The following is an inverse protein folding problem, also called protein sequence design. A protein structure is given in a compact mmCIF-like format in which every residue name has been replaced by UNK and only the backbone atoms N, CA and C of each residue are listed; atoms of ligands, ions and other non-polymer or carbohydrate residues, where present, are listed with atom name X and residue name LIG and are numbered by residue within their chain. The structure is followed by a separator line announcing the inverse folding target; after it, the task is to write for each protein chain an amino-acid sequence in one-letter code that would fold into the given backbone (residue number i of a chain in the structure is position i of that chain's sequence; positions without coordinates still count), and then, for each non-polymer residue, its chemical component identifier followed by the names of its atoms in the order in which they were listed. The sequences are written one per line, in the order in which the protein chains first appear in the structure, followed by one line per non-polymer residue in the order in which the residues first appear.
data_IF_647380619239
#
_entry.id   IF_647380619239
#
_cell.length_a   1.000
_cell.length_b   1.000
_cell.length_c   1.000
_cell.angle_alpha   90.00
_cell.angle_beta   90.00
_cell.angle_gamma   90.00
#
_symmetry.space_group_name_H-M   'P 1'
#
loop_
_entity.id
_entity.type
_entity.pdbx_description
1 polymer ?
#
# COMPACT_ATOMS: atom_id res chain seq x y z
N UNK A 1 -30.39 -41.36 56.67
CA UNK A 1 -30.22 -41.58 55.22
C UNK A 1 -30.12 -39.84 54.63
N UNK A 2 -29.02 -39.27 54.47
CA UNK A 2 -28.40 -38.03 54.44
C UNK A 2 -28.04 -38.12 52.78
N UNK A 3 -28.89 -37.54 51.52
CA UNK A 3 -28.61 -37.47 50.01
C UNK A 3 -27.52 -36.28 49.78
N UNK A 4 -26.47 -36.40 49.43
CA UNK A 4 -25.80 -35.57 48.91
C UNK A 4 -26.04 -35.14 47.18
N UNK A 5 -26.35 -33.97 47.47
CA UNK A 5 -26.41 -33.79 46.12
C UNK A 5 -24.92 -32.71 45.29
N UNK A 6 -24.46 -33.11 44.28
CA UNK A 6 -23.47 -33.04 43.90
C UNK A 6 -23.66 -32.22 43.00
N UNK A 7 -23.72 -30.95 42.75
CA UNK A 7 -23.97 -29.75 41.90
C UNK A 7 -22.05 -29.76 41.00
N UNK A 8 -22.91 -30.37 39.41
CA UNK A 8 -21.38 -30.23 38.91
C UNK A 8 -21.63 -29.39 38.16
N UNK A 9 -20.35 -28.20 38.96
CA UNK A 9 -20.13 -26.56 38.02
C UNK A 9 -19.54 -26.92 36.67
N UNK A 10 -20.29 -26.61 36.14
CA UNK A 10 -20.01 -26.63 34.32
C UNK A 10 -18.94 -25.57 34.08
N UNK A 11 -17.70 -25.44 34.01
CA UNK A 11 -16.90 -24.44 33.90
C UNK A 11 -16.88 -24.32 32.00
N UNK A 12 -17.64 -23.60 31.80
CA UNK A 12 -17.49 -22.69 30.26
C UNK A 12 -16.05 -22.08 30.33
N UNK A 13 -15.22 -22.60 29.94
CA UNK A 13 -13.83 -21.74 29.10
C UNK A 13 -14.52 -21.27 27.87
N UNK A 14 -14.67 -20.39 28.20
CA UNK A 14 -14.53 -19.05 27.12
C UNK A 14 -13.30 -18.83 26.60
N UNK A 15 -13.26 -19.47 25.45
CA UNK A 15 -11.72 -19.58 24.72
C UNK A 15 -11.79 -18.27 24.07
N UNK A 16 -11.33 -17.16 24.09
CA UNK A 16 -11.27 -15.64 23.37
C UNK A 16 -10.89 -16.65 21.83
N UNK A 17 -11.05 -16.51 21.14
CA UNK A 17 -10.12 -16.20 19.97
C UNK A 17 -9.92 -14.80 19.42
N UNK A 18 -8.78 -14.74 19.36
CA UNK A 18 -8.52 -13.75 18.87
C UNK A 18 -8.21 -13.60 17.57
N UNK A 19 -8.23 -12.93 16.55
CA UNK A 19 -8.19 -12.81 15.21
C UNK A 19 -6.84 -13.16 15.10
N UNK A 20 -5.94 -13.50 14.26
CA UNK A 20 -4.66 -14.03 13.87
C UNK A 20 -4.49 -12.89 12.82
N UNK A 21 -4.03 -11.64 13.07
CA UNK A 21 -3.06 -10.84 12.36
C UNK A 21 -1.78 -10.97 11.70
N UNK A 22 -1.55 -10.98 10.31
CA UNK A 22 -0.62 -11.70 9.66
C UNK A 22 0.05 -10.09 9.09
N UNK A 23 1.21 -10.02 8.95
CA UNK A 23 1.73 -8.28 8.18
C UNK A 23 2.09 -9.02 6.50
N UNK A 24 1.64 -7.88 5.63
CA UNK A 24 1.98 -8.04 4.69
C UNK A 24 3.20 -7.04 4.04
N UNK A 25 3.98 -7.01 3.23
CA UNK A 25 5.01 -6.18 3.10
C UNK A 25 4.80 -6.11 1.66
N UNK A 26 4.45 -4.68 1.28
CA UNK A 26 4.44 -4.26 -0.89
C UNK A 26 5.62 -3.53 -0.79
N UNK A 27 5.87 -4.12 -1.91
CA UNK A 27 7.19 -2.99 -2.47
C UNK A 27 6.61 -2.81 -3.92
N UNK A 28 6.90 -1.25 -4.53
CA UNK A 28 7.21 -1.13 -5.96
C UNK A 28 8.64 -0.28 -5.95
N UNK A 29 8.98 -0.66 -7.61
CA UNK A 29 10.20 -0.97 -7.82
C UNK A 29 10.24 -0.47 -9.09
N UNK A 30 10.93 0.58 -10.12
CA UNK A 30 11.26 0.68 -11.16
C UNK A 30 12.62 0.15 -11.08
N UNK A 31 12.90 -0.80 -12.19
CA UNK A 31 14.23 -1.48 -12.06
C UNK A 31 15.24 -1.08 -13.37
N UNK A 32 14.95 -0.18 -13.80
CA UNK A 32 15.17 0.54 -14.84
C UNK A 32 15.90 0.07 -16.40
N UNK A 33 14.56 0.07 -17.07
CA UNK A 33 15.08 -0.96 -18.40
C UNK A 33 15.49 -2.18 -18.59
N UNK A 34 15.23 -2.96 -17.48
CA UNK A 34 15.37 -4.61 -17.44
C UNK A 34 15.12 -5.45 -18.27
N UNK A 35 15.97 -5.78 -19.40
CA UNK A 35 15.89 -7.13 -20.71
C UNK A 35 15.80 -5.85 -21.72
N UNK A 36 16.09 -4.38 -21.71
CA UNK A 36 15.36 -3.69 -22.85
C UNK A 36 16.42 -2.97 -23.28
N UNK A 37 16.51 -3.07 -24.35
CA UNK A 37 17.72 -2.03 -25.00
C UNK A 37 17.34 -0.84 -25.80
N UNK A 38 16.93 0.38 -25.09
CA UNK A 38 16.84 1.18 -25.67
C UNK A 38 17.77 2.66 -25.11
N UNK A 39 17.79 3.97 -26.14
CA UNK A 39 18.83 4.71 -25.70
C UNK A 39 20.38 4.31 -25.57
N UNK A 40 21.03 4.51 -24.17
CA UNK A 40 22.71 3.89 -23.91
C UNK A 40 22.12 2.80 -23.20
N UNK A 41 21.12 2.56 -22.67
CA UNK A 41 20.58 0.41 -21.93
C UNK A 41 20.99 -0.22 -22.69
N UNK A 42 21.80 -1.10 -22.47
CA UNK A 42 22.31 -1.97 -23.25
C UNK A 42 22.96 -3.54 -22.47
N UNK A 43 23.71 -4.21 -22.54
CA UNK A 43 24.52 -5.56 -22.13
C UNK A 43 25.39 -5.43 -21.15
N UNK A 44 26.40 -3.94 -21.74
CA UNK A 44 27.73 -3.62 -21.30
C UNK A 44 27.12 -2.47 -19.90
N UNK A 45 26.10 -1.89 -20.32
CA UNK A 45 25.44 -0.63 -19.47
C UNK A 45 24.42 -1.21 -18.42
N UNK A 46 23.78 -1.96 -18.19
CA UNK A 46 22.22 -2.56 -18.01
C UNK A 46 22.65 -3.68 -17.99
N UNK A 47 23.28 -4.28 -17.20
CA UNK A 47 23.42 -6.11 -17.60
C UNK A 47 22.44 -6.70 -16.81
N UNK A 48 21.68 -7.38 -17.48
CA UNK A 48 20.61 -7.95 -17.11
C UNK A 48 20.77 -9.14 -16.19
N UNK A 49 21.88 -10.03 -16.14
CA UNK A 49 22.24 -10.94 -15.08
C UNK A 49 22.90 -9.86 -14.14
N UNK A 50 23.82 -8.98 -13.86
CA UNK A 50 23.97 -7.98 -12.10
C UNK A 50 22.86 -7.56 -12.12
N UNK A 51 21.37 -7.02 -12.75
CA UNK A 51 20.48 -6.72 -12.41
C UNK A 51 19.85 -7.92 -11.47
N UNK A 52 19.64 -9.06 -12.38
CA UNK A 52 18.76 -10.03 -10.96
C UNK A 52 19.57 -10.62 -9.65
N UNK A 53 21.21 -10.60 -9.98
CA UNK A 53 21.76 -10.98 -8.77
C UNK A 53 21.05 -9.93 -7.53
N UNK A 54 21.88 -8.51 -7.85
CA UNK A 54 21.62 -7.24 -7.22
C UNK A 54 19.64 -7.19 -6.67
N UNK A 55 18.73 -7.69 -7.36
CA UNK A 55 17.15 -7.95 -6.64
C UNK A 55 17.43 -9.22 -5.77
N UNK A 56 17.98 -10.63 -6.62
CA UNK A 56 17.96 -11.42 -5.65
C UNK A 56 17.98 -11.04 -3.89
N UNK A 57 19.16 -10.17 -4.07
CA UNK A 57 19.80 -9.40 -3.00
C UNK A 57 19.01 -8.72 -1.84
N UNK A 58 18.03 -7.48 -2.74
CA UNK A 58 17.16 -6.91 -2.57
C UNK A 58 15.60 -7.59 -1.64
N UNK A 59 15.65 -8.71 -2.45
CA UNK A 59 14.39 -9.26 -2.12
C UNK A 59 14.33 -10.22 -0.84
N UNK A 60 15.50 -10.73 -0.77
CA UNK A 60 15.78 -11.65 0.12
C UNK A 60 15.85 -10.36 1.82
N UNK A 61 16.49 -9.73 1.61
CA UNK A 61 16.85 -8.67 2.81
C UNK A 61 15.54 -8.08 3.08
N UNK A 62 14.67 -7.39 2.15
CA UNK A 62 13.41 -6.44 2.31
C UNK A 62 12.25 -7.44 2.66
N UNK A 63 12.14 -8.99 1.89
CA UNK A 63 11.09 -9.90 1.75
C UNK A 63 9.94 -9.59 1.84
N UNK A 64 9.31 -8.70 0.93
CA UNK A 64 7.88 -8.56 -0.19
C UNK A 64 7.07 -9.69 -0.40
N UNK A 65 5.95 -9.43 -0.18
CA UNK A 65 5.06 -10.51 -0.33
C UNK A 65 4.41 -10.21 -2.07
N UNK A 66 4.62 -9.11 -2.27
CA UNK A 66 4.03 -8.38 -3.48
C UNK A 66 5.00 -7.19 -4.01
N UNK A 67 5.42 -7.29 -5.56
CA UNK A 67 6.44 -6.48 -5.96
C UNK A 67 5.75 -5.93 -6.85
N UNK A 68 5.57 -4.32 -7.74
CA UNK A 68 4.86 -4.06 -8.70
C UNK A 68 6.40 -3.46 -9.17
N UNK A 69 7.03 -3.92 -10.24
CA UNK A 69 8.34 -3.72 -11.06
C UNK A 69 7.76 -2.53 -12.05
N UNK A 70 8.67 -1.75 -12.37
CA UNK A 70 8.12 -0.54 -13.45
C UNK A 70 9.10 -0.91 -14.31
N UNK A 71 9.37 -0.44 -15.64
CA UNK A 71 10.75 -0.58 -16.52
C UNK A 71 10.71 -2.30 -16.96
N UNK A 72 10.15 -2.34 -17.07
CA UNK A 72 10.68 -4.44 -17.65
C UNK A 72 10.38 -4.06 -19.17
N UNK A 73 11.32 -4.58 -19.70
CA UNK A 73 11.43 -4.53 -21.21
C UNK A 73 9.89 -5.60 -21.62
N UNK A 74 9.48 -4.99 -22.45
CA UNK A 74 7.92 -5.72 -23.15
C UNK A 74 8.22 -6.48 -23.70
N UNK A 75 8.09 -7.66 -23.41
CA UNK A 75 8.02 -9.23 -23.07
C UNK A 75 7.65 -10.44 -22.48
N UNK A 76 6.18 -11.15 -22.48
CA UNK A 76 6.34 -11.66 -22.20
C UNK A 76 7.58 -12.64 -21.27
N UNK A 77 8.13 -13.21 -21.83
CA UNK A 77 9.51 -13.55 -21.72
C UNK A 77 10.36 -12.96 -20.16
N UNK A 78 10.03 -11.73 -20.21
CA UNK A 78 10.83 -10.85 -18.86
C UNK A 78 10.58 -11.09 -17.52
N UNK A 79 8.76 -11.57 -17.72
CA UNK A 79 8.66 -12.52 -16.06
C UNK A 79 9.21 -13.33 -15.89
N UNK A 80 8.85 -14.73 -16.39
CA UNK A 80 10.04 -15.62 -16.41
C UNK A 80 11.27 -15.60 -16.11
N UNK A 81 11.97 -14.61 -16.67
CA UNK A 81 13.14 -14.41 -16.04
C UNK A 81 13.70 -13.51 -14.69
N UNK A 82 12.71 -12.49 -14.90
CA UNK A 82 12.60 -12.19 -12.92
C UNK A 82 12.05 -13.20 -12.34
N UNK A 83 11.30 -14.29 -12.34
CA UNK A 83 11.11 -15.67 -11.53
C UNK A 83 12.20 -16.23 -11.69
N UNK A 84 12.54 -16.76 -12.23
CA UNK A 84 13.66 -17.89 -12.36
C UNK A 84 14.86 -17.02 -11.98
N UNK A 85 15.29 -16.15 -12.12
CA UNK A 85 16.93 -15.91 -11.68
C UNK A 85 16.77 -14.55 -10.68
N UNK A 86 15.84 -14.03 -10.44
CA UNK A 86 15.82 -13.62 -8.92
C UNK A 86 14.82 -13.68 -7.95
N UNK A 87 13.73 -14.19 -8.24
CA UNK A 87 12.23 -14.21 -7.29
C UNK A 87 12.64 -15.71 -6.75
N UNK A 88 12.30 -17.17 -7.49
CA UNK A 88 12.44 -18.11 -7.13
C UNK A 88 13.72 -18.88 -6.97
N UNK A 89 15.23 -18.28 -6.36
CA UNK A 89 16.27 -18.71 -6.05
C UNK A 89 16.24 -19.31 -4.72
N UNK A 90 17.04 -20.19 -4.50
CA UNK A 90 18.22 -20.65 -3.36
C UNK A 90 16.83 -21.24 -2.79
N UNK A 91 16.13 -22.10 -3.51
CA UNK A 91 15.28 -23.26 -3.30
C UNK A 91 13.76 -22.82 -3.36
N UNK A 92 13.49 -21.49 -3.06
CA UNK A 92 11.95 -20.96 -2.96
C UNK A 92 11.42 -21.06 -4.58
N UNK A 93 10.24 -21.07 -4.54
CA UNK A 93 9.39 -21.23 -5.38
C UNK A 93 8.01 -20.59 -5.54
N UNK A 94 7.76 -19.80 -4.48
CA UNK A 94 6.84 -19.16 -3.90
C UNK A 94 6.33 -18.16 -5.13
N UNK A 95 7.16 -17.32 -5.75
CA UNK A 95 6.55 -16.20 -6.25
C UNK A 95 6.00 -16.68 -7.71
N UNK A 96 4.76 -16.02 -8.10
CA UNK A 96 4.19 -15.71 -9.02
C UNK A 96 4.14 -14.58 -9.91
N UNK A 97 3.67 -14.27 -11.07
CA UNK A 97 3.18 -13.37 -11.85
C UNK A 97 1.88 -13.34 -12.01
N UNK A 98 1.65 -11.42 -12.62
CA UNK A 98 0.46 -11.89 -13.57
C UNK A 98 0.78 -11.94 -14.67
N UNK A 99 -0.42 -11.75 -15.36
CA UNK A 99 0.10 -11.98 -17.06
C UNK A 99 1.58 -10.68 -17.36
N UNK A 100 1.35 -11.08 -18.91
CA UNK A 100 2.46 -10.32 -19.08
C UNK A 100 1.05 -9.14 -20.08
N UNK A 101 1.52 -7.55 -19.95
CA UNK A 101 0.28 -7.13 -20.53
C UNK A 101 1.01 -5.69 -20.77
N UNK A 102 0.74 -5.21 -22.10
CA UNK A 102 1.20 -3.67 -22.93
C UNK A 102 1.14 -3.10 -24.03
N UNK A 103 0.90 -1.71 -24.41
CA UNK A 103 0.26 -1.36 -25.61
C UNK A 103 1.68 -1.63 -26.53
N UNK A 104 1.25 -2.04 -27.71
CA UNK A 104 2.12 -1.62 -28.92
C UNK A 104 3.07 -0.84 -29.17
N UNK A 105 2.86 0.71 -28.47
CA UNK A 105 3.84 1.76 -28.28
C UNK A 105 4.39 1.62 -27.19
N UNK A 106 4.62 0.94 -26.56
CA UNK A 106 5.55 1.16 -24.99
C UNK A 106 6.61 0.04 -25.31
N UNK A 107 8.13 -0.05 -25.35
CA UNK A 107 9.16 -0.86 -25.01
C UNK A 107 9.01 -1.19 -23.50
N UNK A 108 8.46 -0.62 -22.86
CA UNK A 108 8.36 -1.21 -21.40
C UNK A 108 7.12 -1.31 -21.08
N UNK A 109 7.10 -2.03 -19.65
CA UNK A 109 5.43 -2.79 -19.39
C UNK A 109 5.83 -2.86 -17.56
N UNK A 110 5.03 -2.86 -17.11
CA UNK A 110 4.74 -3.23 -15.74
C UNK A 110 5.24 -4.71 -15.36
N UNK A 111 5.30 -5.41 -14.09
CA UNK A 111 5.45 -6.45 -13.82
C UNK A 111 4.81 -6.73 -12.51
N UNK A 112 3.66 -7.02 -11.92
CA UNK A 112 3.04 -7.63 -10.68
C UNK A 112 3.83 -9.28 -10.46
N UNK A 113 4.45 -9.16 -8.94
CA UNK A 113 5.05 -10.24 -8.82
C UNK A 113 4.22 -10.68 -7.24
N UNK A 114 4.00 -11.64 -6.92
CA UNK A 114 3.44 -11.90 -5.78
C UNK A 114 3.76 -13.27 -5.07
N UNK A 115 3.83 -13.49 -3.89
CA UNK A 115 3.98 -14.58 -2.82
C UNK A 115 2.70 -15.33 -3.36
N UNK A 116 2.95 -16.40 -3.90
CA UNK A 116 1.41 -17.45 -4.56
C UNK A 116 1.08 -18.42 -3.30
N UNK A 117 2.23 -18.46 -2.25
CA UNK A 117 1.53 -19.34 -1.09
C UNK A 117 0.65 -18.30 -0.35
N UNK A 118 0.84 -16.96 -0.08
CA UNK A 118 0.24 -16.27 1.06
C UNK A 118 -0.95 -15.34 0.01
N UNK A 119 -0.77 -15.11 -1.38
CA UNK A 119 -1.84 -14.52 -1.79
C UNK A 119 -2.31 -15.48 -3.12
N UNK A 120 -3.58 -15.33 -3.41
CA UNK A 120 -4.41 -15.71 -4.74
C UNK A 120 -4.83 -14.42 -5.35
N UNK A 121 -4.22 -14.55 -7.14
CA UNK A 121 -5.02 -13.74 -7.73
C UNK A 121 -6.60 -14.10 -7.88
N UNK A 122 -7.07 -13.73 -8.01
CA UNK A 122 -8.70 -13.30 -8.49
C UNK A 122 -8.56 -12.78 -9.77
N UNK A 123 -8.42 -11.52 -10.26
CA UNK A 123 -8.32 -10.85 -11.61
C UNK A 123 -7.39 -10.24 -11.73
N UNK A 124 -6.81 -10.22 -13.43
CA UNK A 124 -6.04 -8.80 -13.72
C UNK A 124 -6.77 -8.36 -15.44
N UNK A 125 -6.51 -7.17 -15.16
CA UNK A 125 -7.48 -5.99 -16.09
C UNK A 125 -6.46 -4.86 -16.84
N UNK A 126 -6.50 -4.07 -17.61
CA UNK A 126 -5.65 -3.24 -17.70
C UNK A 126 -6.34 -1.76 -18.30
N UNK A 127 -6.10 -0.63 -17.63
CA UNK A 127 -6.29 0.42 -17.97
C UNK A 127 -5.73 1.13 -19.11
N UNK A 128 -5.99 1.10 -20.34
CA UNK A 128 -5.43 1.16 -21.71
C UNK A 128 -5.70 2.61 -22.24
N UNK A 129 -6.41 3.06 -21.85
CA UNK A 129 -7.04 4.30 -22.51
C UNK A 129 -7.54 5.66 -21.73
N UNK A 130 -7.50 6.82 -21.73
CA UNK A 130 -7.87 7.49 -21.69
C UNK A 130 -9.40 7.96 -21.40
N UNK A 131 -10.02 9.06 -20.87
CA UNK A 131 -10.77 9.51 -20.99
C UNK A 131 -12.35 9.55 -22.37
N UNK A 132 -10.83 9.91 -23.11
CA UNK A 132 -11.60 10.06 -24.61
C UNK A 132 -10.99 9.12 -26.01
N UNK A 133 -11.06 7.51 -25.16
CA UNK A 133 -10.29 6.60 -25.67
C UNK A 133 -9.27 6.67 -26.27
N UNK A 134 -8.24 7.84 -26.24
CA UNK A 134 -7.15 7.93 -26.24
C UNK A 134 -5.69 6.70 -25.94
N UNK A 135 -5.24 6.04 -26.58
CA UNK A 135 -4.57 5.19 -25.84
C UNK A 135 -3.22 5.95 -24.67
N UNK A 136 -3.21 5.48 -23.40
CA UNK A 136 -2.22 5.97 -22.52
C UNK A 136 -1.07 5.30 -23.10
N UNK A 137 0.21 6.28 -22.75
CA UNK A 137 1.49 5.90 -22.89
C UNK A 137 1.96 4.33 -22.63
N UNK A 138 1.52 4.05 -21.57
CA UNK A 138 1.52 2.96 -20.93
C UNK A 138 0.72 2.26 -20.39
N UNK A 139 0.09 0.95 -20.28
CA UNK A 139 -1.10 0.73 -19.52
C UNK A 139 -0.73 0.71 -18.25
N UNK A 140 -1.71 1.01 -17.41
CA UNK A 140 -1.82 0.45 -15.77
C UNK A 140 -2.77 -0.97 -15.48
N UNK A 141 -1.62 -1.43 -14.58
CA UNK A 141 -1.91 -2.88 -14.64
C UNK A 141 -3.06 -3.04 -13.32
N UNK A 142 -4.35 -3.64 -13.22
CA UNK A 142 -4.81 -3.82 -12.03
C UNK A 142 -4.95 -5.17 -11.68
N UNK A 143 -4.55 -5.65 -10.94
CA UNK A 143 -5.15 -7.02 -10.25
C UNK A 143 -5.58 -7.22 -8.86
N UNK A 144 -6.44 -8.09 -8.37
CA UNK A 144 -7.17 -8.07 -7.31
C UNK A 144 -6.46 -9.33 -6.96
N UNK A 145 -6.17 -9.24 -5.64
CA UNK A 145 -5.78 -10.24 -4.59
C UNK A 145 -6.82 -11.25 -3.78
N UNK A 146 -6.70 -12.16 -3.20
CA UNK A 146 -7.22 -12.72 -1.75
C UNK A 146 -6.04 -12.92 -0.99
N UNK A 147 -5.95 -13.02 0.16
CA UNK A 147 -5.02 -13.48 1.07
C UNK A 147 -5.72 -15.07 1.51
N UNK A 148 -4.65 -15.89 1.33
CA UNK A 148 -4.72 -17.11 1.63
C UNK A 148 -4.80 -17.51 2.82
N UNK A 149 -5.96 -17.58 3.73
CA UNK A 149 -6.32 -17.44 5.11
C UNK A 149 -6.12 -19.01 5.41
N UNK A 150 -4.91 -19.97 6.29
CA UNK A 150 -5.07 -20.87 6.41
C UNK A 150 -6.16 -21.98 7.40
N UNK A 151 -6.82 -20.88 7.47
CA UNK A 151 -7.85 -21.56 9.06
C UNK A 151 -9.36 -21.74 8.26
N UNK A 152 -9.33 -20.89 7.08
CA UNK A 152 -10.77 -20.99 6.49
C UNK A 152 -10.56 -22.26 5.16
N UNK A 153 -12.01 -23.13 5.43
CA UNK A 153 -11.75 -24.06 4.73
C UNK A 153 -12.61 -23.99 2.85
N UNK A 154 -13.14 -22.35 2.96
CA UNK A 154 -13.94 -22.02 1.73
C UNK A 154 -12.82 -20.45 1.88
N UNK A 155 -12.37 -19.54 0.32
CA UNK A 155 -12.34 -18.83 0.59
C UNK A 155 -12.96 -17.63 0.23
N UNK A 156 -14.20 -17.80 -0.10
CA UNK A 156 -15.35 -16.69 -0.19
C UNK A 156 -15.62 -15.49 1.06
N UNK A 157 -14.11 -15.59 2.41
CA UNK A 157 -14.52 -14.90 3.41
C UNK A 157 -13.36 -14.34 3.85
N UNK A 158 -12.13 -14.28 2.92
CA UNK A 158 -11.24 -13.91 3.02
C UNK A 158 -10.51 -11.99 2.62
N UNK A 159 -10.32 -11.83 3.33
CA UNK A 159 -10.08 -10.26 3.26
C UNK A 159 -9.11 -10.05 1.43
N UNK A 160 -9.60 -9.58 0.67
CA UNK A 160 -9.28 -9.07 -0.36
C UNK A 160 -8.71 -7.37 -0.72
N UNK A 161 -8.04 -7.45 -1.72
CA UNK A 161 -7.75 -6.57 -2.12
C UNK A 161 -6.93 -5.76 -3.92
N UNK A 162 -7.09 -4.30 -4.37
CA UNK A 162 -7.30 -4.65 -5.39
C UNK A 162 -5.58 -3.37 -6.05
N UNK A 163 -4.67 -4.20 -6.15
CA UNK A 163 -3.30 -3.36 -6.34
C UNK A 163 -3.78 -2.87 -8.12
N UNK A 164 -3.14 -1.53 -7.73
CA UNK A 164 -3.17 -0.89 -9.52
C UNK A 164 -1.75 -0.79 -9.62
N UNK A 165 -0.99 -0.86 -10.40
CA UNK A 165 0.42 -0.82 -10.87
C UNK A 165 0.90 0.00 -11.55
N UNK A 166 1.12 1.30 -12.10
CA UNK A 166 1.15 2.58 -12.65
C UNK A 166 2.95 2.83 -12.95
N UNK A 167 3.28 3.21 -13.93
CA UNK A 167 4.28 3.99 -14.70
C UNK A 167 3.67 5.75 -15.50
N UNK A 168 3.73 6.44 -14.71
CA UNK A 168 3.17 7.69 -15.15
C UNK A 168 4.53 8.16 -16.56
N UNK A 169 3.86 9.43 -17.02
CA UNK A 169 4.74 10.15 -17.90
C UNK A 169 5.69 10.09 -17.63
N UNK A 170 6.89 9.83 -17.65
CA UNK A 170 8.42 10.37 -17.47
C UNK A 170 8.45 12.05 -18.29
N UNK A 171 9.02 12.75 -17.03
CA UNK A 171 9.70 14.12 -18.04
C UNK A 171 9.22 14.99 -17.54
N UNK A 172 9.79 16.17 -17.56
CA UNK A 172 9.10 17.88 -17.04
C UNK A 172 8.29 18.28 -18.19
N UNK A 173 7.64 19.65 -17.84
CA UNK A 173 7.04 20.40 -18.89
C UNK A 173 5.47 19.90 -19.45
N UNK A 174 4.75 21.20 -19.58
CA UNK A 174 2.96 20.95 -19.00
C UNK A 174 2.83 19.95 -19.99
N UNK A 175 2.88 19.49 -21.55
CA UNK A 175 2.59 18.28 -21.82
C UNK A 175 2.77 16.93 -21.66
N UNK A 176 4.01 16.39 -20.77
CA UNK A 176 4.18 15.13 -19.93
C UNK A 176 3.05 15.36 -18.80
N UNK A 177 3.13 16.43 -18.29
CA UNK A 177 2.31 16.92 -16.79
C UNK A 177 0.71 16.43 -16.69
N UNK A 178 0.63 16.93 -18.77
CA UNK A 178 -0.77 17.14 -19.18
C UNK A 178 -1.32 15.19 -19.17
N UNK A 179 -0.57 14.48 -19.76
CA UNK A 179 -0.11 13.09 -19.87
C UNK A 179 -0.29 12.60 -18.61
N UNK A 180 0.17 12.35 -17.57
CA UNK A 180 0.12 12.03 -16.10
C UNK A 180 -0.90 12.61 -15.40
N UNK A 181 -2.00 13.72 -16.19
CA UNK A 181 -3.35 13.87 -15.20
C UNK A 181 -4.40 12.86 -16.21
N UNK A 182 -4.00 12.65 -17.38
CA UNK A 182 -4.94 11.72 -18.05
C UNK A 182 -4.89 10.16 -17.71
N UNK A 183 -3.86 9.68 -17.06
CA UNK A 183 -3.56 8.69 -16.49
C UNK A 183 -4.26 8.35 -15.29
N UNK A 184 -3.86 9.41 -14.33
CA UNK A 184 -4.34 9.58 -13.65
C UNK A 184 -5.94 9.56 -13.31
N UNK A 185 -6.41 10.44 -14.03
CA UNK A 185 -8.30 10.45 -14.25
C UNK A 185 -8.75 9.31 -14.68
N UNK A 186 -8.15 8.58 -15.84
CA UNK A 186 -7.97 7.36 -15.77
C UNK A 186 -8.74 6.05 -14.68
N UNK A 187 -7.57 5.93 -13.68
CA UNK A 187 -7.28 5.30 -12.53
C UNK A 187 -8.27 5.61 -11.68
N UNK A 188 -8.89 6.81 -11.68
CA UNK A 188 -9.80 7.10 -10.68
C UNK A 188 -11.14 6.95 -11.38
N UNK A 189 -11.02 6.83 -12.43
CA UNK A 189 -12.69 6.91 -13.50
C UNK A 189 -12.89 5.05 -13.38
N UNK A 190 -11.47 4.11 -13.52
CA UNK A 190 -11.98 2.54 -13.44
C UNK A 190 -12.50 2.40 -12.35
N UNK A 191 -11.94 3.03 -11.12
CA UNK A 191 -12.05 2.97 -9.28
C UNK A 191 -13.36 3.21 -9.34
N UNK A 192 -14.29 4.16 -10.07
CA UNK A 192 -15.46 4.64 -9.59
C UNK A 192 -16.34 3.78 -10.58
N UNK A 193 -16.17 3.33 -11.53
CA UNK A 193 -16.85 2.45 -12.21
C UNK A 193 -17.01 0.94 -12.17
N UNK A 194 -15.65 0.48 -11.84
CA UNK A 194 -15.51 -0.94 -12.35
C UNK A 194 -15.03 -1.77 -11.07
N UNK A 195 -14.67 -0.67 -10.23
CA UNK A 195 -14.00 -0.94 -8.91
C UNK A 195 -14.82 -1.87 -7.83
N UNK A 196 -14.18 -3.59 -7.02
CA UNK A 196 -15.10 -3.94 -6.62
C UNK A 196 -14.45 -4.15 -5.36
N UNK A 197 -13.26 -3.84 -4.97
CA UNK A 197 -12.45 -3.45 -3.41
C UNK A 197 -12.55 -2.65 -2.69
N UNK A 198 -12.83 -2.19 -1.63
CA UNK A 198 -12.65 -0.94 -0.35
C UNK A 198 -11.24 -1.10 -0.21
N UNK A 199 -10.04 -2.45 -0.35
CA UNK A 199 -9.03 -2.12 0.03
C UNK A 199 -8.18 -1.87 -1.32
N UNK A 200 -8.06 -0.71 -1.56
CA UNK A 200 -6.98 -0.24 -3.27
C UNK A 200 -5.91 0.42 -2.88
N UNK A 201 -5.00 0.05 -3.34
CA UNK A 201 -3.74 0.39 -3.47
C UNK A 201 -3.21 1.17 -4.83
N UNK A 202 -2.67 2.12 -4.79
CA UNK A 202 -1.63 2.37 -6.14
C UNK A 202 -0.24 2.66 -5.94
N UNK A 203 0.12 1.85 -7.04
CA UNK A 203 1.97 1.75 -6.57
C UNK A 203 2.84 1.93 -7.81
N UNK A 204 3.72 3.04 -7.84
CA UNK A 204 4.70 2.78 -9.03
C UNK A 204 5.53 3.90 -9.09
N UNK A 205 5.99 3.98 -10.06
CA UNK A 205 7.03 5.29 -10.58
C UNK A 205 6.03 6.76 -11.05
N UNK A 206 5.16 7.26 -10.81
CA UNK A 206 4.94 8.57 -11.12
C UNK A 206 4.93 9.74 -11.63
N UNK A 207 6.17 10.04 -11.69
CA UNK A 207 7.67 10.84 -12.07
C UNK A 207 6.27 12.47 -12.02
N UNK A 208 5.91 12.57 -10.52
CA UNK A 208 5.65 13.69 -10.72
C UNK A 208 6.78 14.50 -9.46
N UNK A 209 6.98 15.68 -9.95
CA UNK A 209 7.84 16.43 -9.48
C UNK A 209 7.50 17.32 -8.21
N UNK A 210 5.52 17.14 -7.99
CA UNK A 210 5.44 17.84 -6.69
C UNK A 210 3.76 17.27 -6.37
N UNK A 211 3.55 17.58 -5.46
CA UNK A 211 1.76 17.39 -4.95
C UNK A 211 1.13 18.28 -5.77
N UNK A 212 0.97 19.19 -6.41
CA UNK A 212 0.64 20.20 -6.76
C UNK A 212 0.29 20.19 -8.03
N UNK A 213 1.16 19.24 -9.06
CA UNK A 213 0.59 18.53 -10.15
C UNK A 213 -1.02 17.88 -10.11
N UNK A 214 -1.44 18.30 -11.20
CA UNK A 214 -2.47 18.18 -11.75
C UNK A 214 -3.21 16.62 -11.66
N UNK A 215 -2.31 15.90 -11.83
CA UNK A 215 -2.26 14.46 -11.72
C UNK A 215 -2.28 13.58 -10.30
N UNK A 216 -1.41 14.57 -9.84
CA UNK A 216 -1.47 14.09 -8.00
C UNK A 216 -2.72 14.85 -7.74
N UNK A 217 -2.77 15.62 -7.84
CA UNK A 217 -4.35 16.64 -7.33
C UNK A 217 -5.68 15.96 -7.87
N UNK A 218 -5.80 15.05 -9.46
CA UNK A 218 -6.77 14.00 -9.56
C UNK A 218 -6.65 12.81 -8.42
N UNK A 219 -5.44 12.64 -8.06
CA UNK A 219 -5.84 11.37 -7.44
C UNK A 219 -6.06 11.34 -5.83
N UNK A 220 -5.55 12.54 -5.12
CA UNK A 220 -5.68 12.39 -3.94
C UNK A 220 -7.00 13.82 -3.24
N UNK A 221 -7.27 14.35 -4.12
CA UNK A 221 -8.20 15.67 -4.31
C UNK A 221 -9.41 15.57 -4.80
N UNK A 222 -9.99 14.49 -6.01
CA UNK A 222 -10.42 14.35 -6.89
C UNK A 222 -12.43 14.32 -5.82
N UNK A 223 -13.08 15.20 -6.66
CA UNK A 223 -14.97 15.18 -6.02
C UNK A 223 -15.33 13.87 -5.80
N UNK A 224 -15.07 12.46 -6.33
CA UNK A 224 -15.35 11.05 -6.37
C UNK A 224 -14.19 10.35 -5.33
N UNK A 225 -13.88 9.41 -5.98
CA UNK A 225 -12.68 8.46 -5.25
C UNK A 225 -11.49 9.29 -5.53
N UNK A 226 -10.79 9.23 -4.17
CA UNK A 226 -9.29 9.72 -3.56
C UNK A 226 -8.72 8.54 -3.21
N UNK A 227 -7.22 8.79 -3.20
CA UNK A 227 -6.37 8.06 -2.78
C UNK A 227 -5.67 9.23 -1.22
N UNK A 228 -5.52 8.12 -0.19
CA UNK A 228 -4.44 8.82 0.41
C UNK A 228 -3.02 8.76 0.46
N UNK A 229 -2.16 9.64 0.51
CA UNK A 229 -0.86 9.31 0.94
C UNK A 229 -0.26 9.15 2.56
N UNK A 230 0.36 7.38 2.34
CA UNK A 230 -0.03 7.00 4.09
C UNK A 230 1.33 7.83 4.95
N UNK A 231 2.11 8.57 4.31
CA UNK A 231 2.82 9.22 4.97
C UNK A 231 2.88 10.93 4.99
N UNK A 232 1.42 11.15 4.30
CA UNK A 232 1.12 12.83 4.49
C UNK A 232 2.10 13.57 3.76
N UNK A 233 3.11 13.11 3.29
CA UNK A 233 4.16 14.52 2.30
C UNK A 233 4.06 14.71 1.42
N UNK A 234 3.08 16.05 1.47
CA UNK A 234 2.77 16.70 0.38
C UNK A 234 3.38 17.73 -0.03
N UNK A 235 4.07 18.36 -1.19
CA UNK A 235 5.26 19.69 -1.14
C UNK A 235 5.65 19.68 -2.63
N UNK A 236 6.27 20.42 -2.80
CA UNK A 236 7.83 19.90 -3.84
C UNK A 236 8.68 19.39 -3.72
N UNK A 237 8.66 18.56 -4.18
CA UNK A 237 9.61 17.41 -3.67
C UNK A 237 11.19 17.56 -5.00
N UNK A 238 10.62 17.51 -5.71
CA UNK A 238 12.28 17.92 -6.92
C UNK A 238 12.76 19.05 -6.53
N UNK A 239 14.24 18.48 -5.96
CA UNK A 239 15.52 19.22 -5.90
C UNK A 239 15.15 19.94 -4.35
N UNK A 240 14.65 19.44 -3.63
CA UNK A 240 14.05 19.68 -2.34
C UNK A 240 14.76 19.29 -0.72
N UNK A 241 15.52 19.45 -0.32
CA UNK A 241 16.25 19.23 1.36
C UNK A 241 14.82 18.70 2.13
N UNK A 242 13.74 19.70 2.04
CA UNK A 242 12.74 19.11 3.45
C UNK A 242 12.35 17.97 2.86
N UNK A 243 12.99 17.38 1.54
CA UNK A 243 11.82 15.68 1.47
C UNK A 243 13.23 14.64 1.11
N UNK A 244 14.24 15.35 2.05
CA UNK A 244 15.23 14.10 1.64
C UNK A 244 14.93 12.82 2.39
N UNK A 245 14.28 12.86 2.89
CA UNK A 245 13.90 11.43 3.70
C UNK A 245 13.12 10.79 2.81
N UNK A 246 12.34 11.08 1.57
CA UNK A 246 10.93 10.72 0.73
C UNK A 246 11.58 10.07 -0.56
N UNK A 247 12.71 10.92 -0.97
CA UNK A 247 13.05 10.60 -1.94
C UNK A 247 13.64 9.47 -2.68
N UNK A 248 13.56 8.93 -4.27
CA UNK A 248 13.57 8.06 -4.56
C UNK A 248 14.41 7.37 -5.73
N UNK A 249 14.84 9.23 -6.38
CA UNK A 249 15.63 8.71 -7.67
C UNK A 249 16.46 10.30 -7.03
N UNK A 250 17.81 10.09 -7.95
CA UNK A 250 18.31 8.88 -8.00
C UNK A 250 19.50 8.46 -7.31
N UNK A 251 20.06 7.25 -7.62
CA UNK A 251 20.85 6.20 -6.82
C UNK A 251 22.19 7.13 -6.91
N UNK A 252 22.46 7.96 -8.12
CA UNK A 252 24.24 8.15 -8.05
C UNK A 252 24.23 9.75 -8.91
N UNK A 253 25.02 10.56 -8.55
CA UNK A 253 25.04 12.07 -8.81
C UNK A 253 25.30 12.12 -10.19
N UNK A 254 26.11 10.77 -10.90
CA UNK A 254 26.75 11.02 -12.61
C UNK A 254 25.76 10.38 -13.43
N UNK A 255 25.43 10.39 -14.50
CA UNK A 255 24.56 9.76 -15.42
C UNK A 255 25.26 8.66 -16.04
N UNK A 256 25.91 7.35 -15.23
CA UNK A 256 26.87 6.44 -15.64
C UNK A 256 26.42 6.07 -17.23
N UNK A 257 27.10 6.25 -18.01
CA UNK A 257 26.98 5.32 -19.55
C UNK A 257 25.64 6.06 -20.30
N UNK A 258 25.27 6.71 -19.81
CA UNK A 258 23.96 7.50 -20.15
C UNK A 258 22.63 6.77 -20.14
N UNK A 259 22.41 5.51 -19.70
CA UNK A 259 21.34 4.56 -19.22
C UNK A 259 21.04 5.36 -17.71
N UNK A 260 21.72 5.35 -16.90
CA UNK A 260 21.13 6.09 -15.32
C UNK A 260 20.72 7.11 -15.12
N UNK A 261 19.93 7.69 -15.24
CA UNK A 261 19.59 9.12 -14.49
C UNK A 261 21.01 9.67 -13.42
N UNK A 262 21.40 10.48 -13.82
CA UNK A 262 22.14 11.36 -12.14
C UNK A 262 22.08 12.51 -11.49
N UNK A 263 21.67 12.69 -10.62
CA UNK A 263 21.56 14.11 -9.96
C UNK A 263 21.60 14.00 -8.44
N UNK A 264 21.95 12.53 -8.03
CA UNK A 264 21.64 12.05 -6.50
C UNK A 264 20.23 12.05 -5.82
N UNK A 265 19.47 11.69 -4.56
CA UNK A 265 18.49 11.43 -4.75
C UNK A 265 17.94 13.39 -4.35
N UNK A 266 17.03 13.16 -5.17
CA UNK A 266 16.48 14.69 -5.20
C UNK A 266 14.81 14.66 -5.96
N UNK A 267 14.07 13.13 -6.16
CA UNK A 267 13.00 13.39 -6.21
C UNK A 267 11.99 11.87 -5.70
N UNK A 268 11.29 12.20 -5.38
CA UNK A 268 9.70 11.67 -4.79
C UNK A 268 9.24 11.01 -6.00
N UNK A 269 9.91 9.98 -6.71
CA UNK A 269 8.64 9.41 -8.18
C UNK A 269 8.13 8.09 -7.69
N UNK A 270 9.01 7.00 -6.93
CA UNK A 270 8.06 6.15 -6.86
C UNK A 270 7.26 6.35 -5.26
N UNK A 271 6.05 5.95 -5.77
CA UNK A 271 5.00 6.07 -4.32
C UNK A 271 3.94 4.82 -4.11
N UNK A 272 2.81 4.89 -2.72
CA UNK A 272 2.68 3.97 -2.38
C UNK A 272 1.18 4.45 -2.08
N UNK A 273 0.24 4.49 -2.57
CA UNK A 273 -1.32 5.76 -2.03
C UNK A 273 -2.13 4.49 -1.74
N UNK A 274 -2.87 4.89 -0.54
CA UNK A 274 -4.11 3.64 -0.53
C UNK A 274 -5.20 4.39 -0.25
N UNK A 275 -6.16 3.58 -0.72
CA UNK A 275 -7.81 4.17 -0.33
C UNK A 275 -7.74 4.14 1.15
N UNK A 276 -8.82 5.10 1.80
CA UNK A 276 -9.09 5.74 3.07
C UNK A 276 -9.55 4.25 4.04
N UNK A 277 -9.99 3.66 3.72
CA UNK A 277 -10.32 1.71 4.04
C UNK A 277 -9.10 1.17 4.64
N UNK A 278 -7.96 1.05 3.95
CA UNK A 278 -6.87 0.88 4.50
C UNK A 278 -6.24 1.25 5.10
N UNK A 279 -6.39 2.67 5.33
CA UNK A 279 -5.64 3.87 6.27
C UNK A 279 -6.35 3.08 7.64
N UNK A 280 -7.88 3.61 7.55
CA UNK A 280 -8.80 2.87 8.58
C UNK A 280 -9.45 1.75 9.24
N UNK A 281 -8.75 0.80 8.72
CA UNK A 281 -8.75 -1.12 8.61
C UNK A 281 -9.73 -0.90 8.52
N UNK A 282 -10.66 -0.51 8.06
CA UNK A 282 -12.36 -0.90 7.87
C UNK A 282 -12.53 -2.01 7.01
N UNK A 283 -11.90 -2.65 6.42
CA UNK A 283 -12.16 -4.27 5.51
C UNK A 283 -11.08 -4.77 5.67
N UNK A 284 -10.69 -4.83 7.02
CA UNK A 284 -9.61 -5.97 7.34
C UNK A 284 -7.94 -5.91 6.58
N UNK A 285 -7.89 -4.80 6.08
CA UNK A 285 -6.22 -4.53 5.62
C UNK A 285 -6.40 -2.73 6.39
N UNK A 286 -5.16 -3.44 7.13
CA UNK A 286 -4.41 -1.80 7.90
C UNK A 286 -3.07 -1.79 7.52
N UNK A 287 -3.01 -0.09 7.53
CA UNK A 287 -1.69 0.64 7.16
C UNK A 287 -0.87 0.32 8.41
N UNK A 288 0.31 -0.19 8.71
CA UNK A 288 0.95 -0.37 9.77
C UNK A 288 2.03 1.01 9.75
N UNK A 289 1.78 1.88 10.80
CA UNK A 289 2.69 3.02 10.71
C UNK A 289 3.94 3.24 11.03
N UNK A 290 4.42 3.49 10.24
CA UNK A 290 6.50 3.99 9.73
C UNK A 290 6.55 2.76 9.92
N UNK A 291 6.27 2.31 8.54
CA UNK A 291 6.69 1.26 7.70
C UNK A 291 6.89 1.70 6.47
N UNK A 292 6.08 2.41 6.21
CA UNK A 292 6.38 3.30 4.88
C UNK A 292 7.64 3.99 4.74
N UNK A 293 8.89 3.19 3.52
CA UNK A 293 9.88 3.99 3.44
C UNK A 293 10.77 3.78 1.58
N UNK A 294 11.41 4.26 1.70
CA UNK A 294 12.46 4.08 0.07
C UNK A 294 13.70 3.37 0.74
N UNK A 295 13.54 2.85 0.67
CA UNK A 295 14.84 1.42 0.99
C UNK A 295 16.21 1.98 0.11
N UNK A 296 17.36 2.46 1.54
CA UNK A 296 18.33 2.70 1.16
C UNK A 296 18.39 4.52 1.59
N UNK A 297 17.18 4.83 1.42
CA UNK A 297 17.18 6.32 1.73
C UNK A 297 17.26 6.53 3.27
N UNK A 298 18.57 7.06 4.06
CA UNK A 298 18.91 7.59 5.25
C UNK A 298 18.00 9.20 5.48
N UNK A 299 17.97 10.14 4.24
CA UNK A 299 17.59 10.96 4.68
C UNK A 299 18.62 12.25 4.86
N UNK A 300 19.96 11.41 4.53
CA UNK A 300 21.43 12.25 4.55
C UNK A 300 22.13 12.22 3.10
N UNK A 301 21.56 11.76 1.91
CA UNK A 301 21.66 11.42 0.87
C UNK A 301 21.06 12.31 0.10
N UNK A 302 20.53 13.31 0.22
CA UNK A 302 20.47 14.89 -0.38
C UNK A 302 21.17 15.45 -1.72
N UNK A 303 20.90 14.94 -3.02
CA UNK A 303 21.46 15.37 -4.07
C UNK A 303 23.24 14.63 -4.06
N UNK A 304 23.35 13.13 -3.27
CA UNK A 304 24.38 12.60 -3.32
C UNK A 304 23.87 10.84 -3.66
N UNK A 305 25.04 10.17 -3.83
CA UNK A 305 24.62 8.81 -4.16
C UNK A 305 24.15 8.30 -2.98
N UNK A 306 23.80 7.10 -3.14
CA UNK A 306 22.88 6.14 -1.90
C UNK A 306 24.24 5.14 -1.13
N UNK A 307 24.83 4.94 -1.71
CA UNK A 307 25.91 4.34 -1.15
C UNK A 307 27.41 5.02 -1.03
N UNK A 308 27.53 6.06 -1.01
CA UNK A 308 28.63 6.70 -0.41
C UNK A 308 28.78 7.77 0.78
N UNK A 309 29.74 7.46 1.23
CA UNK A 309 29.57 8.20 2.39
C UNK A 309 29.03 6.89 3.96
N UNK A 310 28.45 7.26 4.75
CA UNK A 310 28.11 6.32 5.75
C UNK A 310 26.52 6.56 5.26
N UNK A 311 25.97 5.73 5.30
CA UNK A 311 24.41 5.62 5.23
C UNK A 311 24.11 3.92 5.97
N UNK A 312 23.14 4.57 6.88
CA UNK A 312 22.70 3.43 8.05
C UNK A 312 21.47 2.81 7.86
N UNK A 313 20.53 3.03 6.74
CA UNK A 313 19.58 2.85 6.23
C UNK A 313 19.04 1.31 5.85
N UNK A 314 20.61 0.72 5.60
CA UNK A 314 20.60 -0.87 5.00
C UNK A 314 21.55 -1.20 5.04
N UNK A 315 21.93 -2.41 5.04
CA UNK A 315 23.61 -2.97 4.82
C UNK A 315 24.20 -2.52 3.49
N UNK A 316 25.22 -1.99 4.06
CA UNK A 316 26.20 -1.95 2.99
C UNK A 316 26.50 -2.60 1.10
N UNK A 317 26.20 -4.21 1.50
CA UNK A 317 25.52 -5.05 0.57
C UNK A 317 24.29 -4.78 -0.07
N UNK A 318 23.37 -3.87 0.58
CA UNK A 318 22.07 -3.34 0.06
C UNK A 318 22.30 -2.55 -0.49
N UNK A 319 23.01 -1.64 -0.19
CA UNK A 319 23.13 -0.31 -0.80
C UNK A 319 23.59 -0.10 -2.22
N UNK A 320 24.51 -1.47 -1.76
CA UNK A 320 25.60 -1.57 -3.38
C UNK A 320 24.82 -2.40 -4.40
N UNK A 321 23.75 -2.91 -3.83
CA UNK A 321 22.89 -4.05 -4.68
C UNK A 321 21.83 -2.70 -5.33
N UNK A 322 20.93 -2.25 -4.59
CA UNK A 322 20.11 -1.15 -5.21
C UNK A 322 20.95 0.08 -6.26
N UNK A 323 22.27 0.46 -5.78
CA UNK A 323 23.18 1.50 -6.83
C UNK A 323 23.42 0.65 -8.12
N UNK A 324 23.61 -0.66 -8.04
CA UNK A 324 23.92 -1.59 -9.52
C UNK A 324 22.31 -2.16 -10.11
N UNK A 325 21.32 -2.02 -9.57
CA UNK A 325 19.70 -2.70 -10.05
C UNK A 325 19.38 -1.22 -10.59
N UNK A 326 19.51 0.14 -10.10
CA UNK A 326 18.61 0.67 -10.44
C UNK A 326 18.77 2.52 -10.07
N UNK A 327 18.91 3.47 -10.85
CA UNK A 327 18.76 4.81 -10.87
C UNK A 327 17.33 5.47 -9.98
N UNK A 328 16.53 3.87 -9.76
CA UNK A 328 15.57 4.32 -8.35
C UNK A 328 15.58 3.39 -7.51
N UNK A 329 15.22 3.61 -6.38
CA UNK A 329 14.79 3.46 -4.81
C UNK A 329 13.66 2.27 -4.70
N UNK A 330 13.49 1.50 -4.08
CA UNK A 330 12.11 0.45 -4.00
C UNK A 330 11.11 1.72 -2.84
N UNK A 331 10.31 1.11 -2.67
CA UNK A 331 9.48 2.09 -1.87
C UNK A 331 8.65 0.54 -1.14
N UNK A 332 8.56 0.51 0.27
CA UNK A 332 7.84 -0.81 0.75
C UNK A 332 7.06 -0.04 2.03
N UNK A 333 5.74 -0.79 2.18
CA UNK A 333 4.94 -0.53 2.92
C UNK A 333 4.69 -1.93 4.07
N UNK A 334 3.99 -2.01 5.37
CA UNK A 334 3.80 -2.63 5.79
C UNK A 334 2.21 -2.81 6.08
N UNK A 335 1.59 -3.95 5.95
CA UNK A 335 0.15 -3.97 6.20
C UNK A 335 -0.43 -4.75 6.57
N UNK A 336 -1.11 -4.67 7.96
CA UNK A 336 -1.89 -5.78 9.20
C UNK A 336 -3.07 -6.57 8.34
N UNK A 337 -3.22 -7.46 8.32
CA UNK A 337 -4.93 -8.53 7.46
C UNK A 337 -5.32 -9.09 8.80
N UNK A 338 -6.48 -8.37 9.17
CA UNK A 338 -7.51 -9.31 10.08
C UNK A 338 -7.52 -10.56 9.13
N UNK A 339 -7.01 -11.84 9.80
CA UNK A 339 -7.64 -13.27 9.38
C UNK A 339 -8.63 -13.52 9.64
N UNK A 340 -9.46 -13.85 9.26
CA UNK A 340 -10.95 -14.55 9.32
C UNK A 340 -11.04 -15.92 9.89
N UNK A 341 -10.33 -16.45 10.83
CA UNK A 341 -10.76 -17.48 11.59
C UNK A 341 -11.58 -17.65 12.68
N UNK A 342 -13.11 -17.86 12.36
CA UNK A 342 -14.16 -17.99 12.78
C UNK A 342 -14.58 -16.96 14.01
N UNK A 343 -14.77 -15.77 13.06
CA UNK A 343 -14.90 -14.81 13.97
C UNK A 343 -16.14 -13.72 13.85
N UNK A 344 -16.38 -13.37 14.72
CA UNK A 344 -16.93 -11.91 15.24
C UNK A 344 -16.85 -11.32 13.89
N UNK A 345 -17.71 -10.16 13.28
CA UNK A 345 -17.99 -9.57 12.14
C UNK A 345 -17.34 -7.96 13.28
N UNK A 346 -16.39 -7.87 13.73
CA UNK A 346 -16.27 -6.69 14.51
C UNK A 346 -15.29 -5.46 14.04
N UNK A 347 -16.10 -4.61 14.25
CA UNK A 347 -15.64 -3.53 13.72
C UNK A 347 -14.29 -3.04 14.09
N UNK A 348 -13.64 -2.61 13.43
CA UNK A 348 -12.52 -1.76 13.83
C UNK A 348 -12.90 -0.40 14.00
N UNK A 349 -12.51 -0.40 15.75
CA UNK A 349 -13.18 1.39 16.40
C UNK A 349 -11.69 2.43 16.13
N UNK A 350 -12.01 3.35 15.74
CA UNK A 350 -10.58 3.86 15.93
C UNK A 350 -10.21 4.25 17.27
N UNK A 351 -9.04 4.67 17.38
CA UNK A 351 -8.94 4.50 19.28
C UNK A 351 -9.02 6.17 19.39
N UNK A 352 -10.78 6.04 19.70
CA UNK A 352 -10.82 6.89 20.87
C UNK A 352 -10.00 7.27 22.10
N UNK A 353 -9.30 8.91 22.45
CA UNK A 353 -9.07 9.08 22.96
C UNK A 353 -9.77 8.88 24.22
N UNK A 354 -9.67 8.47 25.50
CA UNK A 354 -9.99 7.15 26.30
C UNK A 354 -9.26 7.56 27.77
N UNK A 355 -9.63 8.72 28.48
CA UNK A 355 -11.01 9.45 28.86
C UNK A 355 -11.37 10.96 27.55
N UNK A 356 -12.44 10.52 28.07
CA UNK A 356 -13.11 11.74 26.70
C UNK A 356 -13.63 12.56 27.52
N UNK A 357 -13.13 14.12 27.69
CA UNK A 357 -13.35 14.82 28.43
C UNK A 357 -14.83 15.67 28.03
N UNK A 358 -16.04 15.86 28.52
CA UNK A 358 -17.20 16.82 28.21
C UNK A 358 -17.41 18.20 28.25
N UNK A 359 -18.04 19.13 27.47
CA UNK A 359 -18.47 18.41 26.50
C UNK A 359 -17.64 17.78 25.08
N UNK A 360 -17.76 16.81 24.80
CA UNK A 360 -16.67 16.05 23.73
C UNK A 360 -18.06 16.02 22.36
N UNK A 361 -17.15 17.00 21.47
CA UNK A 361 -17.41 17.48 19.71
C UNK A 361 -16.96 15.49 19.14
N UNK A 362 -17.90 14.96 18.73
CA UNK A 362 -17.28 13.94 18.13
C UNK A 362 -16.98 13.99 16.13
N UNK A 363 -15.66 14.71 16.19
CA UNK A 363 -15.56 14.92 14.99
C UNK A 363 -15.86 14.46 13.98
N UNK A 364 -15.80 15.10 12.32
CA UNK A 364 -15.98 14.16 10.78
C UNK A 364 -15.80 12.68 10.94
N UNK A 365 -14.38 12.36 11.33
CA UNK A 365 -14.65 11.32 11.36
C UNK A 365 -15.39 9.97 12.50
N UNK A 366 -16.07 10.43 13.28
CA UNK A 366 -16.97 9.50 13.93
C UNK A 366 -18.89 10.28 13.15
N UNK A 367 -18.65 10.82 12.24
CA UNK A 367 -20.16 11.07 11.67
C UNK A 367 -20.22 9.49 11.02
N UNK A 368 -19.61 9.07 10.62
CA UNK A 368 -20.06 7.32 10.18
C UNK A 368 -20.21 6.29 11.34
N UNK A 369 -20.60 6.87 12.28
CA UNK A 369 -20.51 5.31 13.55
C UNK A 369 -21.69 5.79 13.73
N UNK A 370 -22.63 5.10 14.19
CA UNK A 370 -23.21 4.74 14.78
C UNK A 370 -22.53 4.80 16.55
N UNK A 371 -23.83 5.58 17.52
CA UNK A 371 -22.49 5.15 19.03
C UNK A 371 -23.86 4.97 20.22
N UNK A 372 -24.44 4.34 21.21
CA UNK A 372 -25.03 4.01 22.12
C UNK A 372 -24.35 4.15 23.09
N UNK A 373 -24.40 4.74 24.23
CA UNK A 373 -23.96 4.23 25.43
C UNK A 373 -24.61 3.84 26.69
N UNK A 374 -24.27 2.83 27.15
CA UNK A 374 -24.99 2.34 28.64
C UNK A 374 -24.34 2.32 29.81
N UNK A 375 -25.13 2.58 30.85
CA UNK A 375 -24.62 1.92 32.13
C UNK A 375 -23.74 0.56 32.43
N UNK A 376 -23.17 0.69 33.42
CA UNK A 376 -22.70 -0.35 33.71
C UNK A 376 -23.95 -1.55 33.95
N UNK A 377 -24.94 -0.54 34.67
CA UNK A 377 -26.38 -1.69 34.55
C UNK A 377 -27.29 -2.19 33.20
N UNK A 378 -26.63 -1.88 32.33
CA UNK A 378 -27.13 -1.88 31.28
C UNK A 378 -28.29 -0.91 30.07
N UNK A 379 -28.45 0.18 30.97
CA UNK A 379 -28.97 1.40 30.67
C UNK A 379 -28.63 2.46 29.40
N UNK A 380 -29.37 2.20 28.67
CA UNK A 380 -29.19 3.30 27.48
C UNK A 380 -29.29 4.80 27.96
N UNK A 381 -28.07 5.81 27.68
CA UNK A 381 -27.95 6.92 28.47
C UNK A 381 -27.47 7.83 27.42
N UNK A 382 -27.23 7.42 26.06
CA UNK A 382 -26.85 8.20 24.85
C UNK A 382 -26.75 7.55 23.89
N UNK A 383 -27.34 7.92 22.75
CA UNK A 383 -27.61 7.33 21.37
C UNK A 383 -27.44 8.82 19.65
N UNK A 384 -26.28 8.29 19.29
CA UNK A 384 -26.12 9.07 17.92
C UNK A 384 -26.16 7.99 16.71
N UNK A 385 -27.14 8.27 15.80
CA UNK A 385 -27.07 7.45 14.60
C UNK A 385 -26.21 7.93 13.22
N UNK A 386 -25.96 6.90 13.15
CA UNK A 386 -24.51 7.12 11.46
C UNK A 386 -24.99 8.13 10.91
N UNK A 387 -24.16 9.13 10.47
CA UNK A 387 -23.84 10.47 9.33
C UNK A 387 -24.36 11.11 10.42
N UNK A 388 -25.04 11.24 11.69
CA UNK A 388 -25.41 12.67 12.42
C UNK A 388 -23.80 13.31 12.85
N UNK A 389 -24.17 14.45 13.06
CA UNK A 389 -22.90 15.05 14.28
C UNK A 389 -23.75 15.17 15.65
N UNK A 390 -22.83 14.81 16.71
CA UNK A 390 -23.54 14.86 17.77
C UNK A 390 -22.61 15.34 19.12
N UNK A 391 -22.84 16.12 19.80
CA UNK A 391 -21.26 16.19 21.17
C UNK A 391 -22.18 15.50 22.08
N UNK A 392 -20.77 14.46 22.64
CA UNK A 392 -21.63 13.80 24.03
C UNK A 392 -21.49 14.77 25.50
N UNK A 393 -22.71 15.20 26.13
CA UNK A 393 -22.40 16.35 27.10
C UNK A 393 -23.78 16.03 28.14
N UNK A 394 -23.11 16.20 29.36
CA UNK A 394 -24.25 16.73 30.53
C UNK A 394 -24.41 14.74 30.97
N UNK A 395 -23.39 14.01 30.52
CA UNK A 395 -23.53 12.72 31.65
C UNK A 395 -23.03 12.42 32.30
N UNK A 396 -23.09 12.00 33.65
CA UNK A 396 -22.34 11.73 34.55
C UNK A 396 -20.63 11.35 34.55
N UNK A 397 -19.72 11.94 35.16
CA UNK A 397 -18.43 11.11 34.72
C UNK A 397 -18.62 10.01 35.28
N UNK A 398 -17.82 9.17 34.63
CA UNK A 398 -17.98 7.64 34.66
C UNK A 398 -17.61 6.95 33.68
N UNK A 399 -17.65 5.33 34.03
CA UNK A 399 -17.57 4.09 33.09
C UNK A 399 -18.41 3.68 32.38
N UNK A 400 -17.93 4.13 31.04
CA UNK A 400 -19.88 3.28 30.23
C UNK A 400 -19.26 2.18 29.27
N UNK A 401 -20.16 1.76 28.52
CA UNK A 401 -20.01 0.51 27.88
C UNK A 401 -20.45 1.55 26.61
N UNK A 402 -19.53 1.63 25.74
CA UNK A 402 -19.77 2.49 24.23
C UNK A 402 -20.02 1.26 23.11
N UNK A 403 -21.16 1.28 22.42
CA UNK A 403 -21.79 0.18 21.36
C UNK A 403 -21.73 1.06 19.90
N UNK A 404 -20.45 1.09 19.16
CA UNK A 404 -20.34 1.17 17.80
C UNK A 404 -21.36 0.31 16.80
N UNK A 405 -21.66 1.21 16.01
CA UNK A 405 -22.72 0.79 14.61
C UNK A 405 -22.29 1.11 13.52
N UNK A 406 -21.94 0.29 12.11
CA UNK A 406 -21.43 1.11 11.06
C UNK A 406 -21.74 -0.34 10.15
N UNK A 407 -23.18 0.22 9.00
CA UNK A 407 -22.97 -0.95 8.05
C UNK A 407 -23.69 -2.36 8.27
N UNK A 408 -24.71 -1.82 9.58
CA UNK A 408 -24.98 -3.17 10.11
C UNK A 408 -24.06 -3.79 11.21
N UNK A 409 -22.14 -3.56 11.24
CA UNK A 409 -21.34 -4.33 11.85
C UNK A 409 -21.62 -3.60 13.35
N UNK A 410 -20.96 -4.46 14.07
CA UNK A 410 -20.93 -3.53 15.31
C UNK A 410 -20.00 -3.94 16.50
N UNK A 411 -19.21 -3.04 17.21
CA UNK A 411 -18.47 -3.44 18.30
C UNK A 411 -18.60 -2.99 20.15
N UNK A 412 -18.20 -3.49 20.67
CA UNK A 412 -18.33 -2.46 21.89
C UNK A 412 -17.13 -1.77 22.78
N UNK A 413 -16.84 -0.94 23.21
CA UNK A 413 -15.90 -0.99 24.33
C UNK A 413 -15.85 -0.33 25.63
N UNK A 414 -15.11 0.05 26.33
CA UNK A 414 -14.98 1.10 27.84
C UNK A 414 -14.93 2.04 27.24
N UNK A 415 -15.66 3.30 27.65
CA UNK A 415 -15.38 4.20 27.76
C UNK A 415 -15.54 5.14 29.03
N UNK A 416 -14.67 6.15 29.50
CA UNK A 416 -14.49 7.05 30.32
C UNK A 416 -15.24 8.16 30.34
N UNK A 417 -15.67 8.86 30.98
CA UNK A 417 -16.35 10.16 30.63
C UNK A 417 -15.87 10.76 31.98
N UNK A 418 -15.67 11.93 31.45
CA UNK A 418 -15.32 12.87 32.45
C UNK A 418 -15.84 14.16 32.54
#
# INVERSE_FOLDING_TARGET
MKKWFAILSLLFVIQSVTAQVTSVRVMTYNILNYRNSTNACNGNTNSASGKEVALDTIVRNMQPHVICFQEVGASANNSSYLLNNALNTGGTSSWSTTNYTNNSFSSLTNVIAYRSDILGLISQEVISKDLTNNNLVRVVDVARFYFKDPLLTVQSDTVTFTLIGAHLKAGTGTSNSSQRNKMAAAIVDYIENDAVDANIMLMGDFNMYASSESGYQTLIAGSGFRFEDPINSSGSWNNNSSFAAVHTQSTRNGGSNSCFSGGGLDDRFDQILCSEEILEGDDGMTYVPNTYFAVGNDGNHFNDPVNVGTNYSVSSTVLNALYTLSDHLPVIADFDIEMQGLSSTELNLPMIENPIHQPAQLGDYYLRYGLELYTLEGKKVFQKIEGEAHTIQGLPAGLYIAHWTKEGRSKSSKLMLW
#
